data_IF_515113381170
#
_entry.id   IF_515113381170
#
_cell.length_a   1.000
_cell.length_b   1.000
_cell.length_c   1.000
_cell.angle_alpha   90.00
_cell.angle_beta   90.00
_cell.angle_gamma   90.00
#
_symmetry.space_group_name_H-M   'P 1'
#
loop_
_entity.id
_entity.type
_entity.pdbx_description
1 polymer ?
#
# COMPACT_ATOMS: atom_id res chain seq x y z
N UNK A 1 -9.35 24.14 -33.68
CA UNK A 1 -7.86 24.92 -33.68
C UNK A 1 -7.32 24.07 -33.75
N UNK A 2 -6.15 24.40 -34.63
CA UNK A 2 -5.00 23.50 -34.45
C UNK A 2 -3.92 23.69 -33.15
N UNK A 3 -3.55 22.50 -32.42
CA UNK A 3 -3.24 22.30 -31.39
C UNK A 3 -2.24 23.74 -31.14
N UNK A 4 -1.28 23.69 -32.35
CA UNK A 4 0.08 24.88 -32.10
C UNK A 4 -0.60 26.44 -32.37
N UNK A 5 -1.84 26.76 -32.50
CA UNK A 5 -2.59 28.02 -32.68
C UNK A 5 -2.52 28.23 -30.85
N UNK A 6 -3.22 27.33 -30.30
CA UNK A 6 -3.86 27.24 -28.84
C UNK A 6 -2.48 27.74 -28.08
N UNK A 7 -1.01 26.94 -28.45
CA UNK A 7 -0.21 26.70 -27.32
C UNK A 7 0.50 28.00 -27.83
N UNK A 8 0.87 28.17 -29.06
CA UNK A 8 1.22 30.24 -29.22
C UNK A 8 0.48 30.94 -28.48
N UNK A 9 -0.52 30.59 -28.37
CA UNK A 9 -1.29 32.12 -27.86
C UNK A 9 -1.27 31.75 -26.14
N UNK A 10 -1.12 30.77 -25.68
CA UNK A 10 -0.57 30.41 -24.45
C UNK A 10 0.89 31.33 -24.13
N UNK A 11 1.70 31.02 -24.70
CA UNK A 11 2.90 31.63 -24.91
C UNK A 11 3.34 33.15 -24.84
N UNK A 12 2.31 33.66 -26.04
CA UNK A 12 2.56 35.06 -25.98
C UNK A 12 1.40 35.83 -25.21
N UNK A 13 0.85 34.98 -24.30
CA UNK A 13 0.22 35.52 -23.36
C UNK A 13 0.54 35.59 -22.12
N UNK A 14 1.56 34.17 -21.41
CA UNK A 14 2.60 34.28 -20.33
C UNK A 14 3.98 34.30 -20.05
N UNK A 15 4.41 34.80 -21.24
CA UNK A 15 5.60 34.34 -22.00
C UNK A 15 6.75 33.30 -21.92
N UNK A 16 6.03 32.11 -20.93
CA UNK A 16 6.30 30.90 -21.36
C UNK A 16 4.90 29.85 -20.87
N UNK A 17 4.92 28.70 -21.08
CA UNK A 17 4.17 27.43 -20.87
C UNK A 17 4.12 27.39 -19.32
N UNK A 18 2.85 27.28 -18.97
CA UNK A 18 2.84 26.37 -17.58
C UNK A 18 3.11 24.93 -18.05
N UNK A 19 3.30 24.55 -17.12
CA UNK A 19 4.15 22.41 -16.81
C UNK A 19 2.90 22.27 -17.37
N UNK A 20 1.62 22.53 -16.76
CA UNK A 20 0.23 21.56 -17.44
C UNK A 20 0.26 21.73 -18.71
N UNK A 21 0.44 23.10 -19.20
CA UNK A 21 0.34 22.87 -20.94
C UNK A 21 1.69 22.23 -21.34
N UNK A 22 3.10 22.48 -20.70
CA UNK A 22 3.31 21.47 -21.11
C UNK A 22 3.41 19.95 -21.63
N UNK A 23 3.03 19.46 -20.21
CA UNK A 23 2.52 17.78 -20.20
C UNK A 23 1.53 17.76 -21.52
N UNK A 24 0.76 18.68 -21.50
CA UNK A 24 -0.35 18.57 -22.44
C UNK A 24 0.10 18.64 -24.09
N UNK A 25 0.55 19.49 -24.51
CA UNK A 25 1.70 19.68 -26.03
C UNK A 25 2.30 18.32 -26.10
N UNK A 26 3.29 17.59 -25.03
CA UNK A 26 4.11 16.24 -24.82
C UNK A 26 2.92 15.34 -25.42
N UNK A 27 1.74 15.18 -24.38
CA UNK A 27 1.14 13.89 -24.27
C UNK A 27 0.73 13.52 -25.72
N UNK A 28 -0.33 14.83 -26.71
CA UNK A 28 -0.53 15.18 -28.31
C UNK A 28 0.42 14.40 -28.56
N UNK A 29 1.90 14.56 -28.86
CA UNK A 29 2.52 13.78 -29.17
C UNK A 29 3.22 12.80 -29.24
N UNK A 30 2.94 12.11 -28.01
CA UNK A 30 3.25 10.55 -27.63
C UNK A 30 1.81 9.64 -28.07
N UNK A 31 0.73 10.15 -27.43
CA UNK A 31 -0.52 9.42 -27.86
C UNK A 31 -0.33 9.00 -29.86
N UNK A 32 -0.12 10.29 -30.80
CA UNK A 32 -0.23 9.59 -31.89
C UNK A 32 1.59 9.06 -32.64
N UNK A 33 1.91 8.63 -31.48
CA UNK A 33 3.36 8.50 -31.94
C UNK A 33 4.28 9.28 -33.18
N UNK A 34 3.72 10.52 -32.86
CA UNK A 34 4.94 11.34 -33.67
C UNK A 34 6.15 11.72 -33.18
N UNK A 35 7.57 11.37 -33.10
CA UNK A 35 8.31 12.19 -33.07
C UNK A 35 9.01 13.06 -33.52
N UNK A 36 8.99 13.46 -34.74
CA UNK A 36 9.36 14.73 -35.56
C UNK A 36 8.35 16.13 -34.83
N UNK A 37 7.02 15.34 -34.72
CA UNK A 37 6.26 17.18 -33.92
C UNK A 37 6.54 16.77 -32.72
N UNK A 38 6.76 16.11 -31.32
CA UNK A 38 7.37 15.86 -30.27
C UNK A 38 8.86 16.69 -30.60
N UNK A 39 9.63 16.45 -31.09
CA UNK A 39 10.91 17.11 -30.77
C UNK A 39 10.83 18.43 -31.76
N UNK A 40 10.11 19.10 -32.66
CA UNK A 40 9.58 20.74 -33.03
C UNK A 40 9.12 21.11 -31.88
N UNK A 41 8.08 20.79 -31.28
CA UNK A 41 7.52 21.17 -30.00
C UNK A 41 8.60 21.50 -29.03
N UNK A 42 9.52 20.56 -28.76
CA UNK A 42 10.38 20.01 -27.38
C UNK A 42 11.01 21.94 -27.59
N UNK A 43 11.39 21.80 -28.69
CA UNK A 43 12.57 22.90 -29.30
C UNK A 43 11.67 24.03 -29.17
N UNK A 44 10.83 24.21 -30.11
CA UNK A 44 10.03 25.45 -30.19
C UNK A 44 9.48 26.13 -28.78
N UNK A 45 9.39 25.28 -27.79
CA UNK A 45 8.79 25.96 -26.51
C UNK A 45 9.79 25.51 -25.65
N UNK A 46 10.96 24.96 -25.49
CA UNK A 46 12.58 25.44 -24.78
C UNK A 46 12.07 23.88 -23.29
N UNK A 47 10.60 23.05 -23.88
CA UNK A 47 10.70 21.67 -23.11
C UNK A 47 11.58 20.98 -22.68
N UNK A 48 12.33 20.65 -21.43
CA UNK A 48 12.94 19.71 -21.01
C UNK A 48 11.69 18.43 -20.35
N UNK A 49 12.33 17.64 -21.09
CA UNK A 49 11.62 16.32 -20.44
C UNK A 49 11.94 15.88 -19.34
N UNK A 50 13.21 15.75 -19.02
CA UNK A 50 13.17 15.59 -17.36
C UNK A 50 13.06 16.66 -16.44
N UNK A 51 12.72 18.21 -17.02
CA UNK A 51 11.98 18.94 -16.05
C UNK A 51 10.24 18.34 -15.41
N UNK A 52 10.21 18.14 -16.57
CA UNK A 52 8.42 17.72 -17.06
C UNK A 52 7.72 16.43 -15.73
N UNK A 53 9.25 15.46 -16.23
CA UNK A 53 9.11 14.37 -15.35
C UNK A 53 9.56 14.35 -13.81
N UNK A 54 9.58 15.68 -13.25
CA UNK A 54 9.87 15.74 -11.85
C UNK A 54 9.24 16.83 -10.64
N UNK A 55 8.06 17.30 -11.43
CA UNK A 55 7.14 17.94 -10.86
C UNK A 55 6.50 17.78 -9.79
N UNK A 56 6.26 18.79 -9.16
CA UNK A 56 6.04 18.87 -7.30
C UNK A 56 5.43 17.04 -7.27
N UNK A 57 5.79 16.38 -5.95
CA UNK A 57 5.00 15.02 -5.04
C UNK A 57 3.77 15.35 -4.92
N UNK A 58 2.64 16.05 -5.59
CA UNK A 58 1.02 16.26 -5.24
C UNK A 58 0.69 15.84 -6.98
N UNK A 59 1.24 16.42 -7.95
CA UNK A 59 0.77 16.13 -9.25
C UNK A 59 2.24 16.09 -10.44
N UNK A 60 2.89 15.01 -10.13
CA UNK A 60 3.99 14.67 -11.45
C UNK A 60 3.51 14.01 -12.43
N UNK A 61 4.10 14.08 -13.54
CA UNK A 61 3.59 13.83 -14.68
C UNK A 61 4.79 12.89 -15.13
N UNK A 62 4.78 11.96 -15.54
CA UNK A 62 5.56 10.82 -15.97
C UNK A 62 5.90 10.08 -17.19
N UNK A 63 6.66 10.95 -17.76
CA UNK A 63 6.43 10.61 -19.73
C UNK A 63 6.71 8.77 -20.00
N UNK A 64 7.71 7.89 -19.68
CA UNK A 64 7.52 6.60 -19.37
C UNK A 64 6.46 5.94 -18.99
N UNK A 65 6.17 6.40 -17.92
CA UNK A 65 4.88 5.32 -17.62
C UNK A 65 3.68 5.78 -18.18
N UNK A 66 3.43 7.09 -18.68
CA UNK A 66 2.59 7.25 -19.71
C UNK A 66 2.94 6.83 -20.93
N UNK A 67 3.70 6.70 -21.23
CA UNK A 67 3.92 6.18 -22.65
C UNK A 67 3.74 4.19 -22.10
N UNK A 68 4.09 3.57 -21.28
CA UNK A 68 3.55 2.09 -21.28
C UNK A 68 1.88 2.05 -21.04
N UNK A 69 1.52 2.48 -20.51
CA UNK A 69 -0.43 3.04 -19.95
C UNK A 69 -0.88 2.78 -21.15
N UNK A 70 -0.56 3.75 -22.25
CA UNK A 70 -0.61 4.07 -23.86
C UNK A 70 -0.34 3.28 -24.60
N UNK A 71 0.19 2.51 -24.26
CA UNK A 71 0.64 0.93 -25.20
C UNK A 71 1.27 1.96 -26.66
N UNK A 72 2.13 2.66 -26.42
CA UNK A 72 2.70 3.41 -27.77
C UNK A 72 3.74 2.54 -28.37
N UNK A 73 4.10 3.09 -29.55
CA UNK A 73 5.09 2.76 -29.94
C UNK A 73 5.90 2.37 -29.67
N UNK A 74 6.91 1.40 -29.89
CA UNK A 74 8.36 0.81 -29.37
C UNK A 74 9.47 2.10 -29.86
N UNK A 75 9.16 2.94 -30.71
CA UNK A 75 9.82 3.51 -31.28
C UNK A 75 9.83 4.94 -30.39
N UNK A 76 8.45 5.42 -30.23
CA UNK A 76 8.80 6.34 -28.77
C UNK A 76 8.69 6.29 -27.77
N UNK A 77 8.55 4.86 -27.28
CA UNK A 77 9.13 4.29 -25.81
C UNK A 77 10.43 4.89 -25.94
N UNK A 78 11.16 4.10 -26.79
CA UNK A 78 12.57 4.20 -26.95
C UNK A 78 12.96 5.81 -26.84
N UNK A 79 12.67 6.13 -27.55
CA UNK A 79 12.80 8.03 -27.49
C UNK A 79 12.40 8.78 -26.43
N UNK A 80 11.60 7.91 -25.49
CA UNK A 80 10.73 9.29 -24.44
C UNK A 80 12.49 8.43 -23.23
N UNK A 81 12.58 6.78 -23.13
CA UNK A 81 13.99 6.38 -22.24
C UNK A 81 15.22 7.33 -22.88
N UNK A 82 15.58 7.95 -23.90
CA UNK A 82 17.06 7.99 -24.13
C UNK A 82 17.01 9.64 -23.91
N UNK A 83 15.81 10.36 -24.13
CA UNK A 83 15.39 12.11 -23.73
C UNK A 83 15.12 12.32 -22.69
N UNK A 84 14.74 10.92 -21.79
CA UNK A 84 13.90 11.22 -20.55
C UNK A 84 14.86 11.37 -19.16
N UNK A 85 16.20 10.86 -19.69
CA UNK A 85 17.10 10.91 -18.89
C UNK A 85 16.47 9.82 -17.57
N UNK A 86 15.88 8.81 -17.49
CA UNK A 86 16.45 8.65 -16.77
C UNK A 86 17.45 7.68 -15.89
N UNK A 87 17.45 7.52 -14.56
CA UNK A 87 18.70 6.88 -14.03
C UNK A 87 18.45 5.41 -13.29
N UNK A 88 17.48 4.93 -13.41
CA UNK A 88 16.76 3.90 -13.55
C UNK A 88 15.70 3.83 -13.80
N UNK A 89 15.08 2.18 -13.40
CA UNK A 89 14.04 1.96 -13.79
C UNK A 89 13.01 1.50 -12.00
N UNK A 90 14.20 1.64 -11.34
CA UNK A 90 13.58 1.06 -9.78
C UNK A 90 13.18 2.40 -8.96
N UNK A 91 11.55 2.97 -9.62
CA UNK A 91 11.22 3.89 -8.78
C UNK A 91 9.89 4.31 -9.03
N UNK A 92 9.58 4.63 -7.85
CA UNK A 92 8.10 4.60 -7.78
C UNK A 92 7.19 6.02 -7.99
N UNK A 93 6.40 6.43 -8.98
CA UNK A 93 5.53 7.44 -9.31
C UNK A 93 4.18 7.69 -9.04
N UNK A 94 3.90 8.24 -8.15
CA UNK A 94 2.99 8.52 -7.45
C UNK A 94 2.09 9.70 -8.48
N UNK A 95 0.80 8.87 -8.94
CA UNK A 95 0.20 10.10 -10.27
C UNK A 95 -1.33 10.56 -9.60
N UNK A 96 -1.75 10.50 -8.21
CA UNK A 96 -2.38 11.13 -7.44
C UNK A 96 -2.29 10.58 -6.11
N UNK A 97 -2.81 11.09 -5.09
CA UNK A 97 -2.57 10.84 -3.28
C UNK A 97 -3.20 9.16 -3.13
N UNK A 98 -3.94 7.97 -4.20
CA UNK A 98 -4.32 7.31 -4.22
C UNK A 98 -3.56 6.42 -4.92
N UNK A 99 -3.19 6.36 -6.29
CA UNK A 99 -2.44 5.60 -7.49
C UNK A 99 -1.01 6.05 -6.99
N UNK A 100 -0.32 4.46 -7.80
CA UNK A 100 1.36 4.41 -7.85
C UNK A 100 1.53 3.87 -8.91
N UNK A 101 2.62 3.70 -9.89
CA UNK A 101 3.46 3.13 -11.01
C UNK A 101 4.80 2.53 -10.84
N UNK A 102 5.17 2.13 -11.04
CA UNK A 102 6.58 1.20 -11.18
C UNK A 102 7.01 0.57 -12.45
N UNK A 103 7.84 1.58 -13.28
CA UNK A 103 8.14 0.85 -14.61
C UNK A 103 7.43 -0.22 -15.22
N UNK A 104 8.37 -1.23 -14.32
CA UNK A 104 8.74 -2.75 -14.58
C UNK A 104 6.91 -3.19 -13.92
N UNK A 105 6.59 -2.76 -12.79
CA UNK A 105 5.51 -3.58 -12.60
C UNK A 105 4.17 -3.14 -13.74
N UNK A 106 4.58 -2.05 -14.04
CA UNK A 106 3.62 -1.60 -14.97
C UNK A 106 3.29 -2.37 -16.80
N UNK A 107 4.53 -2.26 -16.86
CA UNK A 107 4.92 -3.03 -18.14
C UNK A 107 4.34 -4.73 -17.94
N UNK A 108 4.34 -5.25 -16.99
CA UNK A 108 4.15 -6.81 -16.46
C UNK A 108 2.25 -6.76 -16.32
N UNK A 109 2.25 -5.68 -15.70
CA UNK A 109 0.10 -5.45 -15.80
C UNK A 109 -0.08 -5.59 -16.96
N UNK A 110 0.13 -5.23 -17.84
CA UNK A 110 -0.14 -5.03 -18.90
C UNK A 110 0.34 -6.13 -19.92
N UNK A 111 0.54 -7.18 -19.72
CA UNK A 111 1.56 -8.42 -20.45
C UNK A 111 2.38 -7.85 -21.12
N UNK A 112 2.71 -6.61 -21.19
CA UNK A 112 3.90 -6.52 -22.25
C UNK A 112 5.48 -6.78 -21.52
N UNK A 113 5.45 -7.97 -21.93
CA UNK A 113 6.72 -9.17 -21.60
C UNK A 113 7.74 -8.64 -22.02
N UNK A 114 7.54 -8.47 -23.36
CA UNK A 114 9.07 -8.07 -24.49
C UNK A 114 9.78 -6.33 -23.08
N UNK A 115 8.47 -5.80 -22.98
CA UNK A 115 9.05 -4.19 -22.73
C UNK A 115 9.62 -4.70 -21.21
N UNK A 116 9.15 -5.55 -20.15
CA UNK A 116 9.56 -5.96 -19.23
C UNK A 116 10.64 -6.24 -19.27
N UNK A 117 11.20 -7.41 -19.98
CA UNK A 117 12.71 -8.20 -20.44
C UNK A 117 13.64 -6.70 -19.98
N UNK A 118 13.42 -5.88 -21.55
CA UNK A 118 14.05 -4.69 -21.51
C UNK A 118 14.43 -4.14 -20.46
N UNK A 119 13.10 -3.63 -19.55
CA UNK A 119 13.61 -3.07 -18.43
C UNK A 119 14.90 -3.81 -17.53
N UNK A 120 14.18 -5.04 -17.17
CA UNK A 120 15.72 -6.03 -16.54
C UNK A 120 16.93 -6.27 -16.89
N UNK A 121 16.76 -6.12 -18.35
CA UNK A 121 18.28 -5.90 -18.79
C UNK A 121 18.85 -4.72 -18.58
N UNK A 122 18.13 -3.19 -18.77
CA UNK A 122 18.59 -2.54 -17.94
C UNK A 122 18.41 -2.19 -16.55
N UNK A 123 18.52 -3.30 -15.93
CA UNK A 123 18.63 -3.45 -14.52
C UNK A 123 17.79 -3.10 -13.35
N UNK A 124 16.25 -3.08 -13.83
CA UNK A 124 15.10 -3.08 -13.19
C UNK A 124 15.06 -4.38 -12.34
N UNK A 125 14.80 -3.88 -11.07
CA UNK A 125 14.79 -5.04 -10.16
C UNK A 125 12.71 -5.87 -9.83
N UNK A 126 13.74 -6.92 -10.42
CA UNK A 126 11.97 -7.63 -10.12
C UNK A 126 11.85 -7.84 -9.34
N UNK A 127 12.52 -7.87 -7.92
CA UNK A 127 12.72 -7.94 -6.18
C UNK A 127 12.17 -6.38 -5.47
N UNK A 128 11.58 -5.37 -6.94
CA UNK A 128 11.62 -3.85 -6.13
C UNK A 128 10.56 -3.89 -5.15
N UNK A 129 10.84 -3.58 -3.91
CA UNK A 129 9.81 -3.27 -2.83
C UNK A 129 9.57 -2.09 -2.68
N UNK A 130 8.36 -1.92 -2.99
CA UNK A 130 7.33 -0.55 -2.79
C UNK A 130 7.78 -0.45 -1.48
N UNK A 131 7.81 1.21 -1.16
CA UNK A 131 8.29 1.55 -0.01
C UNK A 131 7.44 3.06 -0.08
N UNK A 132 6.52 3.64 0.11
CA UNK A 132 5.57 4.69 -0.14
C UNK A 132 5.14 5.75 0.97
N UNK A 133 5.48 6.58 1.82
CA UNK A 133 4.92 7.83 2.76
C UNK A 133 3.76 8.03 1.98
N UNK A 134 2.12 7.82 2.02
CA UNK A 134 1.41 8.14 1.37
C UNK A 134 0.77 9.60 2.42
N UNK A 135 0.76 9.58 3.43
CA UNK A 135 0.43 10.87 4.11
C UNK A 135 1.34 11.38 5.28
N UNK A 136 0.91 12.85 5.83
CA UNK A 136 0.78 13.20 6.61
C UNK A 136 -0.43 13.30 7.66
N UNK A 137 -0.53 12.39 8.74
CA UNK A 137 -1.26 12.49 9.54
C UNK A 137 -2.01 13.85 10.01
N UNK A 138 -2.26 15.26 9.98
CA UNK A 138 -2.25 15.81 11.51
C UNK A 138 -3.00 15.49 12.78
N UNK A 139 -1.79 15.76 13.43
CA UNK A 139 -1.64 15.40 14.90
C UNK A 139 -3.34 15.86 15.94
N UNK A 140 -4.27 16.88 14.98
CA UNK A 140 -5.91 16.88 15.76
C UNK A 140 -6.51 15.92 15.30
N UNK A 141 -6.07 15.05 14.58
CA UNK A 141 -6.90 14.15 13.87
C UNK A 141 -6.37 12.84 14.77
N UNK A 142 -5.07 12.80 15.97
CA UNK A 142 -4.58 11.78 16.01
C UNK A 142 -5.25 10.57 17.25
N UNK A 143 -6.03 11.84 18.00
CA UNK A 143 -6.21 11.54 19.10
C UNK A 143 -7.71 11.00 19.30
N UNK A 144 -8.48 10.52 17.95
CA UNK A 144 -9.72 10.13 17.61
C UNK A 144 -9.12 8.50 17.69
N UNK A 145 -7.92 7.54 16.90
CA UNK A 145 -7.46 6.65 16.70
C UNK A 145 -6.32 6.04 16.52
N UNK A 146 -7.21 4.79 17.08
CA UNK A 146 -5.94 3.34 16.76
C UNK A 146 -7.21 2.57 15.76
N UNK A 147 -9.11 2.28 16.42
CA UNK A 147 -9.43 1.41 16.03
C UNK A 147 -10.19 2.26 14.26
N UNK A 148 -10.46 2.98 14.35
CA UNK A 148 -10.64 4.27 13.55
C UNK A 148 -9.31 3.97 12.55
N UNK A 149 -8.47 4.05 12.33
CA UNK A 149 -7.06 4.38 11.45
C UNK A 149 -7.43 3.02 10.63
N UNK A 150 -7.48 1.85 11.40
CA UNK A 150 -8.00 0.49 10.85
C UNK A 150 -9.45 0.67 9.76
N UNK A 151 -10.23 0.92 10.15
CA UNK A 151 -11.65 1.72 9.46
C UNK A 151 -11.03 2.42 8.82
N UNK A 152 -10.36 3.68 8.80
CA UNK A 152 -10.07 4.50 7.31
C UNK A 152 -9.00 3.83 6.45
N UNK A 153 -7.70 3.05 6.99
CA UNK A 153 -7.32 2.02 5.92
C UNK A 153 -8.07 1.33 5.15
N UNK A 154 -9.14 0.41 5.62
CA UNK A 154 -9.75 -0.63 5.70
C UNK A 154 -11.18 0.10 4.48
N UNK A 155 -11.43 0.61 5.11
CA UNK A 155 -12.59 1.16 4.45
C UNK A 155 -12.62 1.89 3.27
N UNK A 156 -11.38 2.51 3.20
CA UNK A 156 -10.78 3.35 1.66
C UNK A 156 -10.34 2.12 0.87
N UNK A 157 -10.80 1.66 -0.33
CA UNK A 157 -10.92 0.79 -1.28
C UNK A 157 -9.34 0.80 -1.91
N UNK A 158 -8.68 1.74 -1.08
CA UNK A 158 -7.13 1.97 -2.07
C UNK A 158 -6.21 1.09 -1.19
N UNK A 159 -4.67 0.71 -1.46
CA UNK A 159 -3.92 -0.45 -1.04
C UNK A 159 -4.26 -1.58 -0.26
N UNK A 160 -5.85 -1.71 -0.57
CA UNK A 160 -6.10 -3.33 -0.08
C UNK A 160 -5.08 -4.36 0.10
N UNK A 161 -4.21 -4.52 -0.70
CA UNK A 161 -3.37 -5.92 -0.53
C UNK A 161 -1.45 -5.46 -0.02
N UNK A 162 -1.52 -3.92 0.42
CA UNK A 162 -0.74 -3.96 0.85
C UNK A 162 -0.14 -3.87 2.32
N UNK A 163 1.21 -4.27 2.58
CA UNK A 163 1.52 -4.06 3.81
C UNK A 163 1.38 -2.48 4.63
N UNK A 164 0.59 -2.37 5.35
CA UNK A 164 0.85 -0.57 5.91
C UNK A 164 1.38 -0.73 7.66
N UNK A 165 2.20 0.38 7.77
CA UNK A 165 3.25 0.67 8.38
C UNK A 165 2.71 2.21 9.13
N UNK A 166 2.28 2.38 10.56
CA UNK A 166 1.93 3.99 11.37
C UNK A 166 3.56 3.92 11.74
N UNK A 167 4.30 5.13 11.22
CA UNK A 167 4.81 5.62 11.97
C UNK A 167 5.42 6.46 12.78
N UNK A 168 5.54 6.95 13.78
CA UNK A 168 5.46 8.64 14.18
C UNK A 168 6.69 8.99 14.65
N UNK A 169 6.79 10.41 13.75
CA UNK A 169 8.23 11.08 13.65
C UNK A 169 8.46 11.81 14.76
N UNK A 170 9.11 11.67 15.86
CA UNK A 170 9.35 12.84 16.93
C UNK A 170 10.19 13.79 16.83
N UNK A 171 11.41 13.44 15.44
CA UNK A 171 12.72 13.76 14.90
C UNK A 171 11.78 15.32 14.78
N UNK A 172 11.06 15.41 14.02
CA UNK A 172 10.54 16.53 13.35
C UNK A 172 10.10 17.74 14.66
N UNK A 173 9.49 17.45 15.55
CA UNK A 173 9.18 18.66 16.53
C UNK A 173 10.64 19.04 16.92
N UNK A 174 11.99 18.54 17.03
CA UNK A 174 12.98 19.26 17.64
C UNK A 174 13.75 20.51 16.61
N UNK A 175 13.66 20.35 15.46
CA UNK A 175 13.67 21.19 13.79
C UNK A 175 13.16 22.43 14.51
N UNK A 176 11.85 22.59 14.78
CA UNK A 176 10.61 23.62 14.21
C UNK A 176 10.43 24.08 15.61
N UNK A 177 11.17 23.54 16.80
CA UNK A 177 11.46 24.54 18.13
C UNK A 177 12.29 25.86 18.15
N UNK A 178 13.48 25.55 16.74
CA UNK A 178 14.30 26.75 16.84
C UNK A 178 13.38 27.60 16.45
N UNK A 179 12.70 27.77 15.34
CA UNK A 179 12.23 28.57 14.94
C UNK A 179 11.09 29.30 14.70
N UNK A 180 10.26 28.42 15.59
CA UNK A 180 8.73 28.86 16.32
C UNK A 180 8.63 29.41 17.42
N UNK A 181 8.06 30.41 18.09
CA UNK A 181 8.04 30.64 19.49
C UNK A 181 6.84 30.51 19.35
N UNK A 182 6.18 29.08 19.54
CA UNK A 182 4.93 28.34 20.10
C UNK A 182 5.15 27.58 21.25
N UNK A 183 4.41 28.30 22.25
CA UNK A 183 4.56 27.73 23.30
C UNK A 183 3.75 26.83 23.43
N UNK A 184 4.07 25.13 23.39
CA UNK A 184 3.30 24.25 24.14
C UNK A 184 2.84 23.37 23.53
N UNK A 185 2.65 23.01 22.56
CA UNK A 185 2.34 22.01 21.66
C UNK A 185 3.13 20.98 21.02
N UNK A 186 4.04 19.99 21.51
CA UNK A 186 4.48 18.72 20.70
C UNK A 186 3.28 18.17 19.67
N UNK A 187 3.08 18.71 18.35
CA UNK A 187 2.60 17.68 17.16
C UNK A 187 3.19 16.91 16.93
N UNK A 188 2.69 15.90 16.92
CA UNK A 188 3.07 14.37 16.62
C UNK A 188 2.93 14.39 15.66
N UNK A 189 3.20 13.93 14.56
CA UNK A 189 3.34 13.46 13.37
C UNK A 189 3.32 12.30 12.81
N UNK A 190 2.52 11.61 12.39
CA UNK A 190 2.26 10.17 11.80
C UNK A 190 2.22 10.25 10.32
N UNK A 191 2.81 9.10 9.78
CA UNK A 191 3.29 8.99 8.65
C UNK A 191 2.61 7.28 8.08
N UNK A 192 1.87 7.57 7.30
CA UNK A 192 1.48 6.00 6.66
C UNK A 192 2.25 5.79 5.61
N UNK A 193 2.77 4.48 5.92
CA UNK A 193 3.72 3.60 5.15
C UNK A 193 2.98 2.61 4.46
N UNK A 194 2.92 2.27 3.29
CA UNK A 194 2.95 1.44 2.32
C UNK A 194 3.95 0.22 2.15
N UNK A 195 3.94 -0.55 2.29
CA UNK A 195 5.07 -1.63 1.99
C UNK A 195 4.46 -2.92 0.57
N UNK A 196 5.10 -2.68 0.03
CA UNK A 196 4.89 -3.82 -0.73
C UNK A 196 5.57 -4.28 -1.99
N UNK A 197 5.17 -5.85 -3.02
CA UNK A 197 6.20 -5.92 -4.12
C UNK A 197 5.28 -5.82 -5.34
N UNK A 198 5.83 -7.05 -6.35
CA UNK A 198 5.03 -6.88 -7.84
C UNK A 198 4.00 -7.72 -7.27
N UNK A 199 3.51 -8.26 -6.75
CA UNK A 199 2.42 -9.16 -6.30
C UNK A 199 1.06 -8.50 -5.69
N UNK A 200 1.64 -7.21 -4.41
CA UNK A 200 0.74 -6.78 -3.76
C UNK A 200 0.26 -5.56 -5.25
N UNK A 201 1.05 -5.12 -5.95
CA UNK A 201 0.99 -4.45 -6.77
C UNK A 201 -0.09 -5.10 -8.16
N UNK A 202 -0.05 -6.23 -8.26
CA UNK A 202 -0.76 -6.67 -9.30
C UNK A 202 -2.02 -7.02 -8.71
N UNK A 203 -2.34 -7.12 -7.64
CA UNK A 203 -3.59 -7.54 -6.91
C UNK A 203 -4.27 -5.76 -7.09
N UNK A 204 -3.63 -5.18 -6.74
CA UNK A 204 -3.82 -3.47 -6.26
C UNK A 204 -4.86 -3.62 -7.15
N UNK A 205 -3.63 -3.33 -8.78
CA UNK A 205 -4.24 -2.87 -10.22
C UNK A 205 -5.14 -4.07 -10.74
N UNK A 206 -5.94 -5.18 -10.53
CA UNK A 206 -6.31 -6.24 -10.88
C UNK A 206 -5.79 -7.11 -12.10
N UNK A 207 -4.33 -6.75 -12.22
CA UNK A 207 -3.84 -7.27 -13.12
C UNK A 207 -2.76 -8.82 -12.78
N UNK A 208 -3.21 -9.16 -11.70
CA UNK A 208 -2.84 -10.65 -11.19
C UNK A 208 -3.53 -11.91 -11.71
N UNK A 209 -2.56 -12.28 -12.54
CA UNK A 209 -3.34 -13.17 -13.99
C UNK A 209 -2.00 -14.82 -14.02
N UNK A 210 -2.34 -15.97 -14.75
CA UNK A 210 -1.22 -16.63 -14.80
C UNK A 210 -0.52 -16.30 -15.62
N UNK A 211 -0.52 -15.89 -16.73
CA UNK A 211 0.50 -15.17 -17.47
C UNK A 211 1.64 -14.12 -16.81
N UNK A 212 1.11 -12.94 -15.96
CA UNK A 212 2.17 -12.28 -14.92
C UNK A 212 2.66 -12.61 -13.84
N UNK A 213 1.95 -13.98 -13.36
CA UNK A 213 2.83 -14.39 -12.08
C UNK A 213 3.83 -15.66 -12.61
N UNK A 214 3.48 -16.14 -13.66
CA UNK A 214 4.60 -16.95 -14.67
C UNK A 214 5.96 -16.89 -14.90
N UNK A 215 5.52 -15.07 -15.26
CA UNK A 215 6.60 -14.68 -15.85
C UNK A 215 7.61 -13.68 -14.67
N UNK A 216 7.31 -13.25 -13.88
CA UNK A 216 7.18 -12.97 -12.59
C UNK A 216 8.64 -13.80 -12.14
N UNK A 217 7.98 -14.91 -11.64
CA UNK A 217 8.55 -16.07 -11.27
C UNK A 217 9.88 -16.69 -11.84
N UNK A 218 9.71 -16.78 -13.23
CA UNK A 218 10.72 -17.29 -14.62
C UNK A 218 11.85 -16.64 -14.05
N UNK A 219 11.79 -14.99 -13.74
CA UNK A 219 12.23 -13.82 -14.04
C UNK A 219 13.56 -13.79 -12.54
N UNK A 220 13.10 -15.06 -11.95
CA UNK A 220 13.79 -14.57 -10.29
C UNK A 220 13.17 -13.79 -9.11
N UNK A 221 11.93 -14.04 -9.29
CA UNK A 221 11.22 -12.92 -7.71
C UNK A 221 10.93 -14.05 -6.84
N UNK A 222 11.74 -13.72 -6.06
CA UNK A 222 12.13 -14.68 -4.38
C UNK A 222 10.54 -14.51 -3.95
N UNK A 223 9.97 -15.88 -3.89
CA UNK A 223 8.66 -15.99 -3.73
C UNK A 223 8.82 -16.33 -1.84
N UNK A 224 10.05 -16.09 -1.38
CA UNK A 224 9.73 -16.54 0.18
C UNK A 224 9.33 -14.35 0.36
N UNK A 225 8.88 -14.01 -0.25
CA UNK A 225 9.02 -12.53 0.12
C UNK A 225 6.84 -11.89 0.41
N UNK A 226 6.46 -13.63 -0.06
CA UNK A 226 4.98 -13.84 0.11
C UNK A 226 4.84 -14.00 1.82
N UNK A 227 4.16 -12.85 2.14
CA UNK A 227 3.75 -13.12 3.86
C UNK A 227 2.56 -13.36 3.90
N UNK A 228 2.37 -14.16 5.25
CA UNK A 228 1.06 -14.85 5.91
C UNK A 228 0.13 -13.39 5.47
N UNK A 229 0.32 -12.13 6.14
CA UNK A 229 -0.46 -10.86 5.95
C UNK A 229 -0.95 -10.67 4.71
N UNK A 230 -0.34 -10.85 3.49
CA UNK A 230 -1.42 -10.26 2.43
C UNK A 230 -1.97 -11.70 2.57
N UNK A 231 -1.80 -13.09 2.57
CA UNK A 231 -2.64 -14.08 1.85
C UNK A 231 -3.97 -13.55 2.75
N UNK A 232 -4.14 -13.57 4.04
CA UNK A 232 -5.25 -13.00 5.02
C UNK A 232 -5.54 -12.05 4.74
N UNK A 233 -4.78 -10.98 4.00
CA UNK A 233 -5.48 -9.90 3.09
C UNK A 233 -6.40 -9.98 1.91
N UNK A 234 -5.97 -11.06 1.19
CA UNK A 234 -6.59 -11.56 0.13
C UNK A 234 -7.71 -12.61 0.34
N UNK A 235 -7.80 -13.24 1.53
CA UNK A 235 -8.92 -14.02 1.95
C UNK A 235 -10.04 -13.19 2.07
N UNK A 236 -10.06 -11.80 2.88
CA UNK A 236 -10.37 -10.48 3.77
C UNK A 236 -11.31 -10.60 2.70
N UNK A 237 -10.47 -10.14 1.32
CA UNK A 237 -11.58 -9.57 0.87
C UNK A 237 -11.95 -9.91 -0.57
N UNK A 238 -12.23 -11.67 0.11
CA UNK A 238 -12.75 -12.83 -0.99
C UNK A 238 -11.92 -12.96 -2.76
N UNK A 239 -10.64 -12.64 -2.37
CA UNK A 239 -9.78 -13.42 -3.77
C UNK A 239 -9.52 -14.59 -3.49
N UNK A 240 -10.54 -15.53 -3.46
CA UNK A 240 -9.97 -16.89 -3.17
C UNK A 240 -9.33 -17.75 -4.59
N UNK A 241 -9.10 -16.69 -5.79
CA UNK A 241 -8.96 -17.01 -7.41
C UNK A 241 -7.66 -16.70 -6.63
N UNK A 242 -7.05 -15.35 -6.26
CA UNK A 242 -5.70 -14.83 -6.18
C UNK A 242 -5.02 -15.90 -5.33
N UNK A 243 -5.28 -16.19 -4.13
CA UNK A 243 -4.86 -17.09 -3.17
C UNK A 243 -4.15 -18.90 -4.06
N UNK A 244 -5.24 -19.11 -4.89
CA UNK A 244 -5.35 -20.16 -5.23
C UNK A 244 -4.11 -20.21 -6.92
N UNK A 245 -3.70 -19.50 -7.40
CA UNK A 245 -3.04 -18.78 -8.40
C UNK A 245 -1.85 -18.65 -7.95
N UNK A 246 -1.82 -17.94 -7.02
CA UNK A 246 -0.30 -17.47 -6.40
C UNK A 246 0.17 -19.19 -5.29
N UNK A 247 -0.58 -19.94 -4.54
CA UNK A 247 -0.35 -20.96 -4.08
C UNK A 247 0.22 -22.18 -5.47
N UNK A 248 -0.78 -22.13 -6.46
CA UNK A 248 -0.09 -23.37 -7.37
C UNK A 248 1.25 -22.73 -7.84
N UNK A 249 1.47 -21.60 -8.75
CA UNK A 249 2.80 -21.11 -9.26
C UNK A 249 3.68 -20.85 -8.52
N UNK A 250 3.63 -19.84 -7.24
CA UNK A 250 4.20 -19.91 -6.83
C UNK A 250 5.22 -20.97 -5.63
N UNK A 251 4.44 -21.80 -5.48
CA UNK A 251 4.57 -22.97 -4.96
C UNK A 251 4.44 -22.64 -2.84
N UNK A 252 3.57 -21.59 -2.55
CA UNK A 252 3.39 -20.89 -1.11
C UNK A 252 2.22 -21.71 -0.57
N UNK A 253 2.50 -22.36 0.12
CA UNK A 253 1.03 -22.75 0.76
C UNK A 253 1.58 -22.10 2.57
N UNK A 254 0.21 -21.49 3.00
CA UNK A 254 0.68 -21.60 4.67
C UNK A 254 -0.65 -21.97 5.06
N UNK A 255 -1.02 -22.91 6.47
CA UNK A 255 -1.47 -23.63 6.99
C UNK A 255 -2.40 -22.54 7.86
N UNK A 256 -3.67 -22.88 7.77
CA UNK A 256 -4.71 -22.17 8.85
C UNK A 256 -4.50 -21.46 10.05
N UNK A 257 -3.46 -22.25 10.68
CA UNK A 257 -2.48 -21.60 12.06
C UNK A 257 -2.04 -20.69 11.31
N UNK A 258 -0.88 -20.38 10.17
CA UNK A 258 0.17 -19.24 9.87
C UNK A 258 -0.89 -18.12 9.58
N UNK A 259 -2.10 -18.40 9.10
CA UNK A 259 -3.00 -17.61 8.81
C UNK A 259 -4.25 -17.29 9.71
N UNK A 260 -3.96 -17.68 10.96
CA UNK A 260 -4.95 -17.40 11.80
C UNK A 260 -4.00 -16.06 13.06
N UNK A 261 -2.38 -16.94 12.91
CA UNK A 261 -1.28 -15.91 13.75
C UNK A 261 -1.29 -14.42 13.19
N UNK A 262 -1.46 -13.36 13.89
CA UNK A 262 -1.66 -12.11 14.04
C UNK A 262 0.13 -11.78 13.70
N UNK A 263 0.30 -11.25 12.81
CA UNK A 263 1.88 -10.31 13.13
C UNK A 263 2.02 -10.04 13.92
N UNK A 264 3.46 -10.47 14.81
CA UNK A 264 3.89 -9.71 15.79
C UNK A 264 4.48 -8.21 15.84
N UNK A 265 4.54 -7.85 14.57
CA UNK A 265 4.81 -6.66 13.83
C UNK A 265 3.12 -5.79 14.30
N UNK A 266 2.59 -6.82 13.63
CA UNK A 266 0.75 -5.69 13.61
C UNK A 266 0.46 -5.91 15.38
N UNK A 267 1.08 -6.51 15.86
CA UNK A 267 0.61 -7.06 17.24
C UNK A 267 1.42 -5.63 18.56
N UNK A 268 2.40 -5.73 18.41
CA UNK A 268 3.40 -5.05 18.82
C UNK A 268 3.06 -3.14 18.60
N UNK A 269 2.67 -3.40 16.98
CA UNK A 269 2.38 -1.36 16.78
C UNK A 269 0.52 -1.28 17.30
N UNK A 270 0.03 -2.44 17.21
CA UNK A 270 -1.05 -2.17 18.54
C UNK A 270 -0.85 -1.75 19.89
N UNK A 271 0.00 -2.57 20.32
CA UNK A 271 0.48 -2.12 21.86
C UNK A 271 1.09 -1.01 22.35
N UNK A 272 2.38 -0.99 21.55
CA UNK A 272 3.01 0.70 21.24
C UNK A 272 2.35 1.64 21.12
N UNK A 273 1.17 1.74 20.06
CA UNK A 273 0.04 2.87 19.92
C UNK A 273 -0.81 2.99 21.33
N UNK A 274 -1.26 1.81 21.91
CA UNK A 274 -2.54 1.49 23.23
C UNK A 274 -1.67 1.76 24.44
N UNK A 275 -0.39 2.40 24.26
CA UNK A 275 0.61 2.11 25.57
C UNK A 275 0.75 3.70 25.75
N UNK A 276 1.22 4.39 24.48
CA UNK A 276 1.56 5.88 24.32
C UNK A 276 0.15 6.92 24.12
N UNK A 277 -0.72 6.43 23.80
CA UNK A 277 -2.05 6.95 23.98
C UNK A 277 -2.74 6.73 25.57
N UNK A 278 -2.57 5.60 26.07
CA UNK A 278 -2.99 5.46 27.34
C UNK A 278 -2.11 6.62 27.92
N UNK A 279 -0.97 6.66 27.93
CA UNK A 279 -0.18 7.88 28.86
C UNK A 279 -0.48 8.67 28.61
N UNK A 280 -0.75 9.64 27.10
CA UNK A 280 -1.30 10.87 27.40
C UNK A 280 -2.83 10.61 27.84
N UNK A 281 -3.58 10.10 27.65
CA UNK A 281 -5.01 9.97 27.95
C UNK A 281 -5.18 9.55 29.69
N UNK A 282 -3.71 9.29 30.33
CA UNK A 282 -3.94 9.12 31.59
C UNK A 282 -3.60 10.76 32.43
N UNK A 283 -3.76 11.18 31.91
CA UNK A 283 -3.72 13.13 32.44
C UNK A 283 -5.59 13.04 33.32
N UNK A 284 -6.02 12.15 32.79
CA UNK A 284 -7.30 11.13 33.35
C UNK A 284 -7.23 9.93 33.49
N UNK A 285 -7.51 9.99 35.26
CA UNK A 285 -7.33 8.26 35.69
C UNK A 285 -7.48 6.88 34.72
N UNK A 286 -6.70 6.08 34.56
CA UNK A 286 -6.22 4.92 33.91
C UNK A 286 -7.99 4.18 33.86
N UNK A 287 -8.67 3.63 35.10
CA UNK A 287 -9.67 3.61 35.38
C UNK A 287 -10.67 3.89 34.55
N UNK A 288 -10.96 5.41 34.04
CA UNK A 288 -12.19 5.68 33.31
C UNK A 288 -12.08 4.74 32.32
N UNK A 289 -11.31 4.84 31.74
CA UNK A 289 -11.01 4.52 30.49
C UNK A 289 -11.43 2.93 29.97
N UNK A 290 -10.51 2.29 30.75
CA UNK A 290 -11.33 0.82 30.76
C UNK A 290 -13.30 0.60 30.90
N UNK A 291 -13.30 1.15 31.85
CA UNK A 291 -14.91 1.18 31.51
C UNK A 291 -15.85 1.69 30.42
N UNK A 292 -15.15 2.74 29.85
CA UNK A 292 -15.90 3.33 28.46
C UNK A 292 -15.76 2.21 27.41
N UNK A 293 -14.94 1.27 27.07
CA UNK A 293 -14.65 0.63 25.85
C UNK A 293 -14.12 -0.85 26.46
N UNK A 294 -15.51 -1.98 26.81
CA UNK A 294 -15.24 -2.95 27.27
C UNK A 294 -14.97 -3.79 26.21
N UNK A 295 -14.44 -3.87 24.82
CA UNK A 295 -14.31 -4.77 23.87
C UNK A 295 -12.54 -4.54 23.63
N UNK A 296 -11.88 -3.62 24.80
CA UNK A 296 -10.56 -3.66 25.01
C UNK A 296 -9.81 -5.10 25.45
N UNK A 297 -10.41 -5.64 26.67
CA UNK A 297 -9.86 -6.20 27.33
C UNK A 297 -9.84 -7.91 26.10
N UNK A 298 -11.11 -8.09 25.30
CA UNK A 298 -10.91 -9.09 24.87
C UNK A 298 -10.07 -9.44 23.79
N UNK A 299 -9.52 -8.38 23.37
CA UNK A 299 -8.65 -8.45 22.41
C UNK A 299 -7.40 -8.33 23.20
N UNK A 300 -7.13 -8.62 24.23
CA UNK A 300 -5.93 -9.00 24.43
C UNK A 300 -5.69 -10.03 24.84
N UNK A 301 -6.29 -10.94 25.52
CA UNK A 301 -6.41 -11.86 26.36
C UNK A 301 -7.22 -12.72 25.39
N UNK A 302 -5.36 -13.73 24.86
CA UNK A 302 -5.50 -15.36 24.29
C UNK A 302 -4.39 -16.07 24.49
N UNK A 303 -3.22 -15.15 24.89
CA UNK A 303 -2.04 -15.47 24.95
C UNK A 303 -1.14 -14.51 25.46
N UNK A 304 -1.61 -13.11 25.51
CA UNK A 304 -0.26 -12.11 26.00
C UNK A 304 -0.21 -11.92 27.61
N UNK A 305 -1.21 -12.53 28.56
CA UNK A 305 -0.97 -12.22 29.45
C UNK A 305 -0.69 -13.23 31.02
N UNK A 306 -0.35 -14.37 30.37
CA UNK A 306 0.65 -15.30 31.79
C UNK A 306 -0.18 -15.09 33.14
N UNK A 307 -1.58 -15.12 33.09
CA UNK A 307 -2.27 -15.40 34.15
C UNK A 307 -2.23 -17.05 34.27
N UNK A 308 -2.17 -17.66 35.25
CA UNK A 308 -1.96 -18.70 35.74
C UNK A 308 -3.75 -19.09 36.11
N UNK A 309 -4.67 -19.97 35.49
CA UNK A 309 -5.54 -20.09 35.16
C UNK A 309 -5.86 -20.85 36.40
N UNK A 310 -6.44 -20.74 37.77
CA UNK A 310 -6.77 -21.48 38.70
C UNK A 310 -8.12 -21.65 38.37
N UNK A 311 -8.99 -20.62 37.95
CA UNK A 311 -10.72 -20.54 37.69
C UNK A 311 -11.67 -21.45 36.96
N UNK A 312 -10.07 -22.00 35.96
CA UNK A 312 -11.27 -22.76 34.53
C UNK A 312 -11.34 -24.51 35.36
N UNK A 313 -11.24 -24.35 36.20
CA UNK A 313 -11.04 -25.70 36.84
C UNK A 313 -12.76 -25.61 36.93
N UNK A 314 -13.74 -24.86 37.29
CA UNK A 314 -15.21 -24.59 38.16
C UNK A 314 -15.66 -25.20 36.57
N UNK A 315 -15.50 -24.13 35.25
CA UNK A 315 -16.76 -23.92 34.24
C UNK A 315 -16.25 -25.66 33.81
N UNK A 316 -15.07 -26.38 33.78
CA UNK A 316 -15.22 -27.35 32.95
C UNK A 316 -15.61 -28.46 34.00
N UNK A 317 -15.46 -28.65 35.25
CA UNK A 317 -16.56 -29.28 36.04
C UNK A 317 -17.82 -29.42 36.23
N UNK A 318 -18.45 -27.46 35.74
CA UNK A 318 -19.54 -27.61 35.40
C UNK A 318 -20.08 -28.59 33.91
N UNK A 319 -19.36 -28.62 33.01
CA UNK A 319 -19.49 -29.11 32.07
C UNK A 319 -19.64 -30.47 31.58
N UNK A 320 -18.38 -31.20 32.78
CA UNK A 320 -18.32 -32.89 32.90
C UNK A 320 -19.61 -33.38 33.94
N UNK A 321 -20.33 -32.62 34.38
CA UNK A 321 -21.52 -33.02 35.78
C UNK A 321 -22.59 -33.01 34.58
N UNK A 322 -23.05 -31.77 33.69
CA UNK A 322 -23.77 -31.91 33.11
C UNK A 322 -23.95 -32.82 31.83
N UNK A 323 -22.99 -33.57 31.33
CA UNK A 323 -22.39 -34.57 30.66
C UNK A 323 -22.92 -35.89 30.92
N UNK A 324 -23.00 -36.10 32.28
CA UNK A 324 -22.80 -36.87 33.17
C UNK A 324 -24.34 -36.97 33.84
N UNK A 325 -25.04 -36.41 34.16
CA UNK A 325 -26.60 -35.90 34.35
C UNK A 325 -27.28 -36.34 32.98
N UNK A 326 -26.98 -36.16 31.78
CA UNK A 326 -27.61 -36.19 30.22
C UNK A 326 -27.31 -37.61 30.36
N UNK A 327 -26.30 -38.46 30.61
CA UNK A 327 -26.24 -40.40 30.27
C UNK A 327 -27.06 -40.64 31.07
N UNK A 328 -27.28 -40.27 32.60
CA UNK A 328 -28.26 -41.75 33.74
C UNK A 328 -29.59 -40.79 33.19
N UNK A 329 -29.98 -39.71 32.42
CA UNK A 329 -30.94 -39.83 32.02
C UNK A 329 -31.59 -40.26 30.66
N UNK A 330 -30.48 -40.68 29.75
CA UNK A 330 -30.65 -42.02 28.81
C UNK A 330 -30.71 -43.29 28.81
N UNK A 331 -30.63 -43.90 29.75
CA UNK A 331 -30.16 -44.82 30.43
C UNK A 331 -31.30 -45.11 31.41
N UNK A 332 -32.10 -44.18 31.77
CA UNK A 332 -33.65 -45.28 32.64
C UNK A 332 -34.79 -44.55 31.59
N UNK A 333 -34.08 -44.12 30.56
CA UNK A 333 -35.56 -44.37 29.12
C UNK A 333 -35.60 -45.70 28.61
N UNK A 334 -34.17 -46.16 28.45
CA UNK A 334 -33.99 -47.73 27.76
C UNK A 334 -34.43 -48.86 28.79
N UNK A 335 -35.08 -48.49 29.89
CA UNK A 335 -35.30 -49.62 30.76
C UNK A 335 -37.32 -49.66 31.24
N UNK A 336 -37.84 -48.55 30.30
CA UNK A 336 -39.17 -48.63 30.17
C UNK A 336 -39.72 -48.62 29.38
N UNK A 337 -39.21 -49.67 28.23
CA UNK A 337 -40.05 -50.04 27.00
C UNK A 337 -39.69 -51.54 27.36
#
# INVERSE_FOLDING_TARGET
MEGDVFFDFMVRKNGNLSNDSKILCVTESILNNDIPKLEKRIKKYNISLKEINMNDKRSGFDALIFCIVNHVSDEMLNYIIDKGSYDDFNYLYIENDRTFRVPLFTAIEHNNFSLADRFIKHGANINYNIHCNMDTIPDSLSHIFPPLIGNYIFNNDHFKYYDEKVEGNLKHLRNMKDTMDIDGAESLIYHLIINGNIIHYLCEANGLNEQNLTYIVNNGFDTSRIKPSFIRRLKHHNKTEYIELISRICGVNFSDEELDLYDEDEILLNRAFLSTNLVKVAGISKEKNLENDPSLPYRLTKKALGFNDSNLNETQNKKKNNKKQNRQRKDRNKRRV
#
